data_IF_276709484508
#
_entry.id   IF_276709484508
#
_cell.length_a   1.000
_cell.length_b   1.000
_cell.length_c   1.000
_cell.angle_alpha   90.00
_cell.angle_beta   90.00
_cell.angle_gamma   90.00
#
_symmetry.space_group_name_H-M   'P 1'
#
loop_
_entity.id
_entity.type
_entity.pdbx_description
1 polymer ?
#
# COMPACT_ATOMS: atom_id res chain seq x y z
N UNK A 1 -4.22 17.96 -19.22
CA UNK A 1 -3.88 17.63 -18.38
C UNK A 1 -4.34 16.18 -17.51
N UNK A 2 -3.24 15.55 -17.57
CA UNK A 2 -3.23 14.36 -16.77
C UNK A 2 -3.36 13.98 -15.62
N UNK A 3 -4.76 13.47 -14.93
CA UNK A 3 -4.67 13.23 -13.00
C UNK A 3 -3.96 11.80 -13.04
N UNK A 4 -3.01 12.09 -12.45
CA UNK A 4 -2.68 10.98 -11.51
C UNK A 4 -3.25 10.34 -10.58
N UNK A 5 -3.31 9.22 -9.89
CA UNK A 5 -3.23 8.76 -8.61
C UNK A 5 -2.61 7.13 -8.60
N UNK A 6 -3.05 6.89 -7.14
CA UNK A 6 -2.26 5.79 -6.72
C UNK A 6 -2.48 4.95 -5.87
N UNK A 7 -2.76 3.26 -6.14
CA UNK A 7 -3.10 2.29 -5.46
C UNK A 7 -2.25 1.30 -4.63
N UNK A 8 -2.85 0.78 -3.51
CA UNK A 8 -2.27 0.19 -2.63
C UNK A 8 -2.45 -1.10 -2.65
N UNK A 9 -1.54 -2.00 -3.08
CA UNK A 9 -2.10 -3.51 -3.09
C UNK A 9 -1.41 -4.42 -2.14
N UNK A 10 -2.20 -4.65 -0.92
CA UNK A 10 -1.80 -5.51 0.45
C UNK A 10 -1.45 -6.99 -0.21
N UNK A 11 -0.61 -7.43 0.35
CA UNK A 11 -0.61 -9.30 0.14
C UNK A 11 -1.29 -9.89 1.29
N UNK A 12 -2.09 -9.26 2.05
CA UNK A 12 -3.44 -9.72 2.97
C UNK A 12 -3.04 -9.25 4.24
N UNK A 13 -4.21 -9.33 5.54
CA UNK A 13 -3.96 -9.28 6.76
C UNK A 13 -2.78 -9.35 7.06
N UNK A 14 -1.77 -8.82 8.02
CA UNK A 14 -0.39 -8.54 8.94
C UNK A 14 -0.21 -9.87 9.40
N UNK A 15 1.28 -10.15 9.24
CA UNK A 15 1.90 -11.25 10.00
C UNK A 15 1.43 -12.63 9.96
N UNK A 16 2.20 -13.52 8.91
CA UNK A 16 1.32 -14.83 8.97
C UNK A 16 1.48 -15.16 10.46
N UNK A 17 0.19 -15.78 10.95
CA UNK A 17 -0.51 -16.77 11.60
C UNK A 17 0.19 -17.31 11.17
N UNK A 18 1.58 -18.53 11.65
CA UNK A 18 2.45 -19.45 11.33
C UNK A 18 1.22 -20.33 11.15
N UNK A 19 0.91 -20.94 9.56
CA UNK A 19 0.35 -21.89 9.51
C UNK A 19 1.33 -23.49 10.68
N UNK A 20 0.13 -23.59 11.63
CA UNK A 20 0.89 -24.35 12.88
C UNK A 20 0.93 -25.27 12.20
N UNK A 21 1.80 -25.94 12.35
CA UNK A 21 2.48 -27.02 11.38
C UNK A 21 2.04 -28.50 12.15
N UNK A 22 1.52 -28.31 13.36
CA UNK A 22 1.26 -29.58 13.82
C UNK A 22 -0.43 -29.86 14.40
N UNK A 23 -1.38 -30.95 14.02
CA UNK A 23 -2.55 -30.89 15.02
C UNK A 23 -2.84 -30.76 16.45
N UNK A 24 -1.75 -30.84 17.19
CA UNK A 24 -1.04 -31.00 19.03
C UNK A 24 -0.63 -29.79 20.11
N UNK A 25 -0.51 -28.68 18.86
CA UNK A 25 -0.24 -27.42 19.81
C UNK A 25 -0.90 -27.37 20.86
N UNK A 26 -2.52 -27.54 20.71
CA UNK A 26 -3.08 -27.25 22.05
C UNK A 26 -2.96 -27.83 23.10
N UNK A 27 -2.04 -29.53 22.92
CA UNK A 27 -1.36 -29.82 24.48
C UNK A 27 -0.56 -29.04 24.82
N UNK A 28 0.45 -28.56 24.17
CA UNK A 28 1.82 -28.09 24.48
C UNK A 28 1.16 -26.93 24.66
N UNK A 29 0.54 -26.32 24.42
CA UNK A 29 -0.25 -24.36 25.64
C UNK A 29 -1.15 -25.32 26.84
N UNK A 30 -1.55 -26.47 27.55
CA UNK A 30 -1.92 -26.84 28.20
C UNK A 30 -0.85 -26.97 29.56
N UNK A 31 0.49 -27.43 28.56
CA UNK A 31 1.84 -27.68 29.77
C UNK A 31 2.70 -26.41 29.92
N UNK A 32 1.93 -25.25 30.00
CA UNK A 32 2.72 -24.01 30.14
C UNK A 32 4.09 -23.22 29.95
N UNK A 33 4.05 -23.81 28.82
CA UNK A 33 5.50 -23.01 27.77
C UNK A 33 4.84 -21.82 27.24
N UNK A 34 5.12 -20.72 28.13
CA UNK A 34 4.65 -19.69 27.35
C UNK A 34 6.06 -19.03 26.59
N UNK A 35 5.83 -18.23 25.94
CA UNK A 35 6.79 -17.63 25.44
C UNK A 35 7.43 -18.44 23.98
N UNK A 36 7.32 -18.90 23.34
CA UNK A 36 8.20 -18.92 21.79
C UNK A 36 7.98 -17.73 20.80
N UNK A 37 9.66 -16.62 21.06
CA UNK A 37 9.58 -15.93 20.72
C UNK A 37 9.33 -16.52 18.91
N UNK A 38 8.55 -15.64 18.64
CA UNK A 38 8.60 -15.99 16.65
C UNK A 38 9.39 -15.01 15.95
N UNK A 39 10.23 -16.39 15.75
CA UNK A 39 11.81 -15.91 15.11
C UNK A 39 10.93 -15.67 13.32
N UNK A 40 10.83 -14.09 13.47
CA UNK A 40 10.39 -13.97 11.96
C UNK A 40 11.76 -14.00 11.22
N UNK A 41 11.14 -14.70 9.91
CA UNK A 41 12.56 -15.07 9.18
C UNK A 41 11.77 -13.70 7.86
N UNK A 42 12.63 -12.32 8.10
CA UNK A 42 11.87 -11.60 7.45
C UNK A 42 12.35 -11.61 5.93
N UNK A 43 13.87 -12.19 5.60
CA UNK A 43 13.71 -12.30 4.23
C UNK A 43 12.95 -13.84 3.45
N UNK A 44 12.02 -14.72 4.70
CA UNK A 44 11.38 -15.77 3.30
C UNK A 44 9.96 -15.29 3.57
N UNK A 45 9.53 -14.07 4.46
CA UNK A 45 8.55 -13.49 4.35
C UNK A 45 8.12 -12.92 3.66
N UNK A 46 9.06 -11.70 3.19
CA UNK A 46 9.26 -10.80 2.12
C UNK A 46 9.19 -11.47 0.83
N UNK A 47 10.60 -12.88 0.55
CA UNK A 47 9.78 -14.02 -0.61
C UNK A 47 8.70 -14.24 -0.60
N UNK A 48 8.20 -14.95 -0.01
CA UNK A 48 6.66 -15.35 -0.28
C UNK A 48 5.89 -14.19 -0.45
N UNK A 49 6.01 -12.94 0.41
CA UNK A 49 4.83 -12.05 -0.11
C UNK A 49 5.23 -11.20 -1.45
N UNK A 50 6.63 -11.31 -2.34
CA UNK A 50 6.61 -11.57 -3.58
C UNK A 50 5.87 -11.92 -4.55
N UNK A 51 5.97 -13.26 -4.10
CA UNK A 51 5.54 -14.15 -5.25
C UNK A 51 4.15 -14.19 -5.11
N UNK A 52 3.27 -14.12 -3.75
CA UNK A 52 1.97 -13.89 -3.43
C UNK A 52 1.22 -12.23 -3.83
N UNK A 53 2.13 -11.75 -3.94
CA UNK A 53 1.32 -10.19 -4.34
C UNK A 53 1.75 -9.26 -6.10
N UNK A 54 2.47 -10.04 -6.62
CA UNK A 54 2.67 -10.16 -8.09
C UNK A 54 1.64 -10.31 -8.94
N UNK A 55 1.03 -11.53 -8.31
CA UNK A 55 -0.33 -11.75 -9.44
C UNK A 55 -1.01 -10.87 -9.21
N UNK A 56 -1.60 -10.44 -7.87
CA UNK A 56 -2.72 -9.34 -7.73
C UNK A 56 -2.69 -7.95 -8.47
N UNK A 57 -0.87 -7.45 -8.44
CA UNK A 57 -0.37 -6.29 -8.75
C UNK A 57 -0.53 -6.55 -10.84
N UNK A 58 -0.77 -7.70 -10.97
CA UNK A 58 -0.71 -8.00 -12.39
C UNK A 58 -2.10 -8.09 -13.20
N UNK A 59 -3.09 -8.15 -11.96
CA UNK A 59 -4.77 -8.37 -12.76
C UNK A 59 -4.77 -6.81 -12.03
N UNK A 60 -4.83 -5.81 -11.21
CA UNK A 60 -5.13 -4.72 -10.88
C UNK A 60 -4.57 -3.35 -12.25
N UNK A 61 -2.90 -4.58 -12.72
CA UNK A 61 -3.20 -3.24 -14.16
C UNK A 61 -3.22 -3.66 -15.30
N UNK A 62 -4.08 -5.07 -15.52
CA UNK A 62 -5.07 -5.35 -15.95
C UNK A 62 -6.58 -4.90 -16.36
N UNK A 63 -6.73 -4.77 -15.24
CA UNK A 63 -8.24 -4.27 -14.86
C UNK A 63 -7.79 -3.28 -15.43
N UNK A 64 -6.84 -1.76 -14.64
CA UNK A 64 -6.76 -0.51 -15.45
C UNK A 64 -6.70 -0.44 -16.94
N UNK A 65 -6.17 -1.32 -17.69
CA UNK A 65 -5.97 -1.58 -19.15
C UNK A 65 -6.72 -1.34 -19.97
N UNK A 66 -8.06 -2.09 -18.91
CA UNK A 66 -9.12 -2.72 -19.88
C UNK A 66 -10.29 -1.45 -19.70
N UNK A 67 -9.97 -0.90 -18.75
CA UNK A 67 -10.57 0.58 -18.74
C UNK A 67 -10.01 1.98 -19.30
N UNK A 68 -8.98 1.60 -20.01
CA UNK A 68 -8.12 2.38 -21.06
C UNK A 68 -6.94 3.53 -19.72
N UNK A 69 -6.91 2.92 -18.68
CA UNK A 69 -6.30 3.58 -17.67
C UNK A 69 -4.99 3.24 -17.62
N UNK A 70 -3.64 3.42 -18.05
CA UNK A 70 -2.16 3.35 -17.83
C UNK A 70 -1.90 3.54 -16.68
N UNK A 71 -1.84 1.81 -16.54
CA UNK A 71 -1.18 1.63 -15.12
C UNK A 71 0.46 1.22 -14.94
N UNK A 72 1.10 1.55 -13.97
CA UNK A 72 2.39 0.94 -13.39
C UNK A 72 2.95 0.52 -11.82
N UNK A 73 3.68 0.10 -11.91
CA UNK A 73 4.40 -0.24 -10.70
C UNK A 73 5.40 0.71 -10.26
N UNK A 74 5.72 1.25 -9.29
CA UNK A 74 6.85 2.60 -8.90
C UNK A 74 7.89 1.63 -8.69
N UNK A 75 8.75 2.14 -8.68
CA UNK A 75 10.09 1.84 -8.37
C UNK A 75 10.55 2.03 -6.70
N UNK A 76 11.51 1.53 -6.30
CA UNK A 76 11.87 2.34 -4.63
C UNK A 76 11.65 4.13 -5.33
N UNK A 77 13.34 4.32 -5.77
CA UNK A 77 13.10 5.27 -5.96
C UNK A 77 12.09 6.64 -6.28
N UNK A 78 10.70 6.62 -6.90
CA UNK A 78 9.65 6.74 -7.13
C UNK A 78 8.79 6.70 -6.06
N UNK A 79 8.86 5.76 -5.27
CA UNK A 79 8.21 5.81 -3.50
C UNK A 79 8.56 6.85 -2.85
N UNK A 80 10.11 6.76 -3.14
CA UNK A 80 10.97 8.17 -1.67
C UNK A 80 10.61 9.36 -2.06
N UNK A 81 10.31 9.54 -3.79
CA UNK A 81 10.11 10.64 -4.09
C UNK A 81 8.81 11.14 -3.39
N UNK A 82 7.53 9.95 -3.95
CA UNK A 82 6.18 10.14 -3.41
C UNK A 82 6.33 10.27 -2.09
N UNK A 83 6.87 9.71 -1.30
CA UNK A 83 6.64 10.14 0.20
C UNK A 83 7.17 11.42 0.98
N UNK A 84 8.39 12.11 -0.07
CA UNK A 84 8.78 13.35 0.41
C UNK A 84 7.76 14.23 -0.30
N UNK A 85 7.50 13.98 -1.42
CA UNK A 85 5.88 15.01 -1.79
C UNK A 85 4.76 14.93 -1.13
N UNK A 86 4.52 13.60 -0.72
CA UNK A 86 3.29 14.10 0.53
C UNK A 86 3.60 14.74 1.77
N UNK A 87 5.23 14.31 2.13
CA UNK A 87 5.49 14.91 3.37
C UNK A 87 5.85 16.50 3.18
N UNK A 88 6.60 16.94 2.29
CA UNK A 88 6.51 18.55 2.33
C UNK A 88 6.05 19.10 0.58
N UNK A 89 4.86 19.07 0.80
CA UNK A 89 4.01 19.35 -0.14
C UNK A 89 4.21 21.06 -0.61
N UNK A 90 5.10 21.84 -0.09
CA UNK A 90 5.79 23.38 0.00
C UNK A 90 7.15 23.25 -1.14
N UNK A 91 7.58 22.15 -1.42
CA UNK A 91 8.54 21.76 -2.55
C UNK A 91 8.41 21.75 -4.08
N UNK A 92 6.48 21.33 -4.09
CA UNK A 92 6.19 20.22 -4.91
C UNK A 92 5.88 21.65 -6.13
N UNK A 93 6.54 21.26 -7.13
CA UNK A 93 6.06 22.35 -8.31
C UNK A 93 4.92 21.67 -9.35
N UNK A 94 4.17 21.56 -9.22
CA UNK A 94 2.89 20.61 -9.87
C UNK A 94 1.55 20.52 -9.19
N UNK A 95 0.56 19.94 -9.77
CA UNK A 95 -0.45 19.49 -8.80
C UNK A 95 -0.42 18.23 -7.14
N UNK A 96 -0.89 19.51 -6.36
CA UNK A 96 -0.62 18.09 -5.25
C UNK A 96 -1.30 16.91 -5.06
N UNK A 97 -0.52 16.32 -3.97
CA UNK A 97 -1.28 14.73 -3.57
C UNK A 97 -2.56 15.34 -2.75
N UNK A 98 -3.23 14.98 -2.69
CA UNK A 98 -4.77 15.30 -1.98
C UNK A 98 -5.22 14.41 -0.79
N UNK A 99 -4.64 14.41 0.19
CA UNK A 99 -4.21 13.44 1.09
C UNK A 99 -6.07 13.07 2.14
N UNK A 100 -7.20 14.26 2.10
CA UNK A 100 -8.27 14.37 2.37
C UNK A 100 -8.94 13.99 1.24
N UNK A 101 -10.01 13.40 1.56
CA UNK A 101 -11.63 12.94 1.03
C UNK A 101 -11.74 13.94 0.06
N UNK A 102 -11.72 15.40 1.10
CA UNK A 102 -12.81 16.83 1.02
C UNK A 102 -11.87 17.62 -0.11
N UNK A 103 -10.44 17.44 -0.02
CA UNK A 103 -9.54 17.32 -1.64
C UNK A 103 -10.53 17.12 -3.04
N UNK A 104 -11.26 15.94 -3.14
CA UNK A 104 -11.17 15.60 -4.08
C UNK A 104 -13.04 16.09 -4.37
N UNK A 105 -13.42 16.88 -3.57
CA UNK A 105 -14.81 17.30 -4.11
C UNK A 105 -14.33 18.61 -4.43
N UNK A 106 -13.72 19.57 -4.37
CA UNK A 106 -13.66 20.85 -4.56
C UNK A 106 -12.73 21.19 -6.14
N UNK A 107 -13.66 21.99 -6.75
CA UNK A 107 -13.69 22.33 -8.31
C UNK A 107 -12.33 22.51 -8.69
N UNK A 108 -11.58 22.43 -9.87
CA UNK A 108 -10.41 23.05 -10.03
C UNK A 108 -10.11 24.37 -10.12
N UNK A 109 -11.36 25.10 -10.26
CA UNK A 109 -11.15 26.68 -10.46
C UNK A 109 -12.44 26.89 -8.69
N UNK A 110 -11.86 27.36 -8.02
CA UNK A 110 -12.26 28.43 -7.21
C UNK A 110 -12.48 29.74 -7.75
N UNK A 111 -13.53 30.67 -7.90
CA UNK A 111 -13.70 31.92 -8.33
C UNK A 111 -13.28 32.92 -7.06
N UNK A 112 -12.34 33.72 -7.62
CA UNK A 112 -11.58 34.67 -6.27
C UNK A 112 -13.24 35.25 -6.13
N UNK A 113 -13.38 35.16 -4.44
CA UNK A 113 -14.69 35.69 -3.89
C UNK A 113 -13.96 37.14 -3.30
N UNK A 114 -14.20 37.74 -3.51
CA UNK A 114 -14.20 38.86 -3.27
C UNK A 114 -14.68 39.60 -1.88
N UNK A 115 -14.16 38.93 -1.06
CA UNK A 115 -14.82 39.87 0.14
C UNK A 115 -15.20 41.19 0.14
N UNK A 116 -15.86 42.04 0.27
CA UNK A 116 -16.59 43.62 0.20
C UNK A 116 -16.31 43.66 2.32
#
# INVERSE_FOLDING_TARGET
>A
MDKKFYVVVSTGTGFEREKGSSPFEWITKLFGTHNKRIRVNVAASLESARTELMPKVDHVVGEFNRLGVKARMLTTQELVELYFDIYNPSSVHGQRIRTNIDDYKTAIVSPAILEE
#
